data_IF_107843875284
#
_entry.id   IF_107843875284
#
_cell.length_a   1.000
_cell.length_b   1.000
_cell.length_c   1.000
_cell.angle_alpha   90.00
_cell.angle_beta   90.00
_cell.angle_gamma   90.00
#
_symmetry.space_group_name_H-M   'P 1'
#
loop_
_entity.id
_entity.type
_entity.pdbx_description
1 polymer ?
#
# COMPACT_ATOMS: atom_id res chain seq x y z
N UNK A 1 11.57 -3.52 -3.26
CA UNK A 1 10.88 -3.55 -4.29
C UNK A 1 11.58 -4.19 -5.63
N UNK A 2 10.76 -5.13 -6.18
CA UNK A 2 11.08 -6.08 -6.69
C UNK A 2 11.38 -4.91 -8.35
N UNK A 3 12.59 -5.19 -8.82
CA UNK A 3 13.04 -4.13 -9.83
C UNK A 3 11.84 -4.56 -11.60
N UNK A 4 11.52 -5.73 -11.45
CA UNK A 4 10.43 -6.45 -12.18
C UNK A 4 9.18 -5.42 -12.52
N UNK A 5 8.65 -5.58 -11.18
CA UNK A 5 7.27 -4.72 -10.36
C UNK A 5 6.93 -3.52 -10.94
N UNK A 6 8.23 -2.60 -10.65
CA UNK A 6 8.27 -1.50 -10.68
C UNK A 6 8.31 -0.89 -12.53
N UNK A 7 9.24 -1.74 -12.94
CA UNK A 7 8.83 -1.59 -15.04
C UNK A 7 7.66 -2.16 -14.89
N UNK A 8 7.13 -3.32 -14.54
CA UNK A 8 5.81 -3.57 -15.27
C UNK A 8 4.64 -2.42 -14.70
N UNK A 9 5.02 -1.48 -14.09
CA UNK A 9 4.09 -0.49 -13.85
C UNK A 9 4.43 0.99 -14.43
N UNK A 10 5.99 0.97 -14.11
CA UNK A 10 6.04 2.40 -15.03
C UNK A 10 5.49 2.30 -16.48
N UNK A 11 5.72 0.99 -17.28
CA UNK A 11 4.91 0.29 -18.68
C UNK A 11 3.90 0.79 -18.91
N UNK A 12 3.10 0.48 -17.82
CA UNK A 12 1.32 0.26 -17.73
C UNK A 12 1.17 1.89 -17.75
N UNK A 13 1.78 2.87 -16.97
CA UNK A 13 1.66 4.53 -16.96
C UNK A 13 2.37 5.18 -18.59
N UNK A 14 2.43 4.47 -19.04
CA UNK A 14 3.36 4.98 -20.78
C UNK A 14 4.29 5.60 -19.66
N UNK A 15 5.41 5.13 -19.05
CA UNK A 15 6.88 5.88 -18.95
C UNK A 15 7.76 4.70 -18.84
N UNK A 16 9.14 5.41 -19.09
CA UNK A 16 10.15 4.92 -19.23
C UNK A 16 10.94 4.51 -17.99
N UNK A 17 10.71 5.90 -17.24
CA UNK A 17 11.37 5.73 -15.53
C UNK A 17 10.89 5.85 -14.72
N UNK A 18 10.75 5.83 -13.70
CA UNK A 18 10.44 6.20 -12.87
C UNK A 18 11.02 8.16 -12.19
N UNK A 19 11.81 8.54 -13.37
CA UNK A 19 11.86 9.84 -13.14
C UNK A 19 11.16 10.43 -14.37
N UNK A 20 11.15 9.99 -15.37
CA UNK A 20 9.56 10.67 -16.54
C UNK A 20 8.56 10.76 -15.57
N UNK A 21 8.22 9.39 -14.94
CA UNK A 21 6.95 9.52 -14.58
C UNK A 21 6.65 10.27 -13.22
N UNK A 22 7.50 10.66 -12.70
CA UNK A 22 7.80 11.54 -11.56
C UNK A 22 7.47 13.27 -12.21
N UNK A 23 8.07 13.43 -13.19
CA UNK A 23 8.03 14.43 -13.97
C UNK A 23 6.15 14.29 -14.85
N UNK A 24 6.03 13.74 -15.20
CA UNK A 24 4.80 13.12 -16.01
C UNK A 24 3.53 13.77 -14.76
N UNK A 25 4.00 12.86 -13.64
CA UNK A 25 3.20 13.06 -12.49
C UNK A 25 2.97 14.22 -11.20
N UNK A 26 4.34 14.76 -10.97
CA UNK A 26 4.46 16.20 -10.31
C UNK A 26 5.41 15.58 -9.03
N UNK A 27 5.85 14.58 -9.26
CA UNK A 27 6.01 13.28 -7.91
C UNK A 27 4.93 12.11 -7.08
N UNK A 28 5.52 11.87 -6.40
CA UNK A 28 4.43 11.02 -5.35
C UNK A 28 3.56 11.57 -4.28
N UNK A 29 3.68 13.23 -4.74
CA UNK A 29 2.46 14.22 -4.48
C UNK A 29 1.01 13.91 -5.03
N UNK A 30 1.87 13.49 -6.60
CA UNK A 30 0.72 14.44 -7.72
C UNK A 30 0.03 12.37 -7.96
N UNK A 31 -1.37 13.06 -7.24
CA UNK A 31 -2.16 11.88 -7.33
C UNK A 31 -2.93 11.33 -8.75
N UNK A 32 -2.26 12.16 -9.94
CA UNK A 32 -2.52 12.18 -11.31
C UNK A 32 -2.70 10.63 -12.16
N UNK A 33 -1.58 9.44 -11.40
CA UNK A 33 -1.86 8.07 -12.25
C UNK A 33 -2.30 7.18 -11.18
N UNK A 34 -3.78 7.11 -11.27
CA UNK A 34 -4.60 6.22 -10.66
C UNK A 34 -3.88 4.89 -10.84
N UNK A 35 -3.22 4.08 -12.07
CA UNK A 35 -3.17 3.16 -12.47
C UNK A 35 -1.29 2.73 -12.04
N UNK A 36 -0.75 3.60 -11.94
CA UNK A 36 0.65 3.29 -11.10
C UNK A 36 0.10 2.90 -9.46
N UNK A 37 -0.83 3.75 -8.86
CA UNK A 37 -0.87 3.59 -7.57
C UNK A 37 -0.78 2.37 -7.01
N UNK A 38 -1.70 1.59 -7.17
CA UNK A 38 -1.73 -0.21 -7.17
C UNK A 38 -0.43 -0.49 -6.39
N UNK A 39 0.65 -0.51 -7.56
CA UNK A 39 2.31 -1.13 -7.56
C UNK A 39 2.31 -0.19 -6.16
N UNK A 40 2.76 1.04 -6.52
CA UNK A 40 3.01 2.29 -5.47
C UNK A 40 2.77 1.51 -4.10
N UNK A 41 1.90 1.87 -3.60
CA UNK A 41 0.91 0.84 -2.17
C UNK A 41 0.66 -0.80 -2.39
N UNK A 42 1.65 -1.36 -3.22
CA UNK A 42 1.25 -2.75 -2.82
C UNK A 42 -0.04 -4.02 -2.93
N UNK A 43 -0.71 -3.54 -3.57
CA UNK A 43 -2.41 -3.89 -3.65
C UNK A 43 -2.98 -3.33 -4.86
N UNK A 44 -3.79 -4.35 -5.86
CA UNK A 44 -4.71 -3.90 -6.52
C UNK A 44 -6.23 -4.24 -6.48
N UNK A 45 -7.01 -3.35 -7.13
CA UNK A 45 -8.70 -3.75 -6.83
C UNK A 45 -8.76 -4.07 -7.85
N UNK A 46 -9.32 -5.58 -7.44
CA UNK A 46 -9.94 -6.25 -8.45
C UNK A 46 -10.68 -6.60 -8.13
N UNK A 47 -11.82 -6.94 -9.24
CA UNK A 47 -13.19 -7.02 -9.88
C UNK A 47 -13.57 -8.81 -10.21
N UNK A 48 -14.14 -9.47 -9.36
CA UNK A 48 -14.27 -10.67 -9.01
C UNK A 48 -15.24 -10.91 -10.71
N UNK A 49 -14.92 -12.09 -11.54
CA UNK A 49 -15.30 -12.61 -12.15
C UNK A 49 -16.15 -13.85 -12.23
N UNK A 50 -16.85 -14.19 -13.26
CA UNK A 50 -17.59 -15.59 -13.15
C UNK A 50 -16.26 -16.76 -13.21
N UNK A 51 -16.54 -17.86 -12.42
CA UNK A 51 -15.44 -18.61 -12.45
C UNK A 51 -14.21 -18.54 -11.54
N UNK A 52 -13.78 -17.45 -11.12
CA UNK A 52 -12.97 -16.77 -10.37
C UNK A 52 -12.66 -17.73 -9.14
N UNK A 53 -11.63 -17.96 -8.15
CA UNK A 53 -11.17 -18.41 -7.11
C UNK A 53 -10.29 -17.68 -6.31
N UNK A 54 -10.11 -17.58 -5.26
CA UNK A 54 -9.20 -16.92 -4.32
C UNK A 54 -7.69 -17.24 -5.05
N UNK A 55 -7.83 -19.02 -4.89
CA UNK A 55 -6.80 -19.40 -5.66
C UNK A 55 -6.13 -18.85 -7.14
N UNK A 56 -6.83 -18.83 -8.14
CA UNK A 56 -6.94 -18.59 -9.48
C UNK A 56 -6.26 -17.02 -8.93
N UNK A 57 -6.79 -16.31 -8.31
CA UNK A 57 -6.60 -14.72 -8.11
C UNK A 57 -5.33 -14.26 -7.60
N UNK A 58 -4.70 -14.98 -6.69
CA UNK A 58 -3.66 -14.95 -5.49
C UNK A 58 -2.50 -15.53 -6.75
N UNK A 59 -2.75 -16.19 -7.71
CA UNK A 59 -1.98 -16.97 -8.87
C UNK A 59 -1.69 -16.12 -10.26
N UNK A 60 -2.73 -15.01 -10.22
CA UNK A 60 -2.20 -13.86 -11.12
C UNK A 60 -1.37 -12.88 -10.71
N UNK A 61 -1.19 -12.35 -9.24
CA UNK A 61 -0.69 -11.00 -8.79
C UNK A 61 0.45 -11.75 -7.40
N UNK A 62 1.16 -13.58 -8.12
CA UNK A 62 1.90 -13.32 -7.49
C UNK A 62 1.82 -13.59 -5.72
N UNK A 63 0.81 -14.05 -5.36
CA UNK A 63 0.15 -13.69 -3.41
C UNK A 63 -0.11 -14.46 -3.27
N UNK A 64 -0.94 -14.69 -2.06
CA UNK A 64 -1.30 -15.86 -1.12
C UNK A 64 -3.11 -15.33 -1.11
N UNK A 65 -4.04 -16.74 -1.13
CA UNK A 65 -5.06 -16.78 -0.81
C UNK A 65 -4.74 -15.99 0.84
N UNK A 66 -4.11 -16.58 1.97
CA UNK A 66 -4.04 -15.90 3.28
C UNK A 66 -4.19 -14.31 2.94
N UNK A 67 -2.86 -14.15 2.08
CA UNK A 67 -2.80 -12.10 1.88
C UNK A 67 -4.58 -11.61 1.70
N UNK A 68 -4.58 -12.77 0.52
CA UNK A 68 -6.29 -11.71 0.55
C UNK A 68 -7.28 -11.81 0.99
N UNK A 69 -7.35 -13.23 1.88
CA UNK A 69 -8.35 -13.33 3.16
C UNK A 69 -7.99 -12.18 3.86
N UNK A 70 -7.00 -11.90 4.59
CA UNK A 70 -6.18 -11.07 5.76
C UNK A 70 -6.93 -9.42 5.53
N UNK A 71 -6.58 -9.24 4.21
CA UNK A 71 -7.84 -7.90 3.23
C UNK A 71 -9.02 -7.51 3.29
N UNK A 72 -9.55 -9.03 3.04
CA UNK A 72 -10.95 -9.09 3.32
C UNK A 72 -11.40 -9.77 3.81
N UNK A 73 -11.94 -9.20 5.48
CA UNK A 73 -12.64 -10.25 6.30
C UNK A 73 -13.60 -10.36 6.17
N UNK A 74 -14.10 -10.02 5.55
CA UNK A 74 -15.92 -10.02 5.34
C UNK A 74 -16.03 -11.15 4.20
N UNK A 75 -15.24 -11.38 3.19
CA UNK A 75 -15.54 -12.40 1.98
C UNK A 75 -15.16 -13.42 2.42
N UNK A 76 -16.18 -14.81 2.12
CA UNK A 76 -16.39 -15.87 1.93
C UNK A 76 -15.59 -16.53 1.28
N UNK A 77 -14.62 -17.63 1.41
CA UNK A 77 -13.47 -18.21 0.54
C UNK A 77 -14.29 -18.94 -0.99
N UNK A 78 -14.91 -19.48 0.14
CA UNK A 78 -16.03 -20.76 -1.26
C UNK A 78 -17.25 -19.90 -1.67
N UNK A 79 -17.44 -18.77 -1.67
CA UNK A 79 -18.38 -17.81 -2.40
C UNK A 79 -18.20 -16.88 -2.56
N UNK A 80 -17.48 -16.37 -3.46
CA UNK A 80 -16.90 -15.02 -4.10
C UNK A 80 -18.44 -14.58 -4.73
N UNK A 81 -18.63 -13.04 -4.75
CA UNK A 81 -19.63 -12.62 -5.56
C UNK A 81 -19.44 -12.41 -6.93
N UNK A 82 -19.96 -12.07 -7.80
CA UNK A 82 -19.14 -11.60 -9.42
C UNK A 82 -19.39 -9.97 -8.80
N UNK A 83 -18.59 -9.63 -9.92
CA UNK A 83 -18.56 -8.13 -9.56
C UNK A 83 -18.06 -7.36 -8.02
N UNK A 84 -17.83 -8.13 -7.33
CA UNK A 84 -17.34 -7.57 -6.12
C UNK A 84 -16.09 -6.73 -6.34
N UNK A 85 -15.68 -5.99 -5.51
CA UNK A 85 -13.94 -6.11 -5.54
C UNK A 85 -13.44 -6.39 -4.15
N UNK A 86 -12.40 -6.79 -4.45
CA UNK A 86 -11.26 -7.32 -3.31
C UNK A 86 -10.13 -6.51 -3.44
N UNK A 87 -9.63 -5.94 -2.73
CA UNK A 87 -8.07 -5.93 -2.21
C UNK A 87 -7.21 -7.35 -2.38
N UNK A 88 -6.54 -7.18 -3.37
CA UNK A 88 -5.79 -8.26 -3.46
C UNK A 88 -3.95 -7.74 -3.18
N UNK A 89 -3.40 -7.69 -2.07
CA UNK A 89 -2.30 -7.53 -1.40
C UNK A 89 -0.74 -7.96 -2.52
N UNK A 90 -0.05 -7.43 -3.30
CA UNK A 90 1.11 -8.00 -4.57
C UNK A 90 2.16 -8.28 -3.28
N UNK A 91 2.51 -9.40 -3.88
CA UNK A 91 3.63 -10.22 -3.21
C UNK A 91 4.52 -9.66 -3.16
N UNK A 92 5.14 -8.61 -3.05
CA UNK A 92 5.68 -7.41 -2.36
C UNK A 92 5.94 -6.75 -1.20
N UNK A 93 6.85 -6.42 -0.15
CA UNK A 93 6.80 -5.49 0.83
C UNK A 93 5.99 -4.09 0.61
N UNK A 94 5.72 -3.58 1.23
CA UNK A 94 4.62 -1.98 1.50
C UNK A 94 5.65 -1.08 1.18
N UNK A 95 6.79 -1.59 2.31
CA UNK A 95 7.25 -0.29 2.93
C UNK A 95 8.86 -0.60 1.99
N UNK A 96 9.30 -0.07 1.68
CA UNK A 96 10.22 0.37 0.49
C UNK A 96 11.51 -0.30 2.14
N UNK A 97 12.67 -0.95 1.76
CA UNK A 97 14.30 -1.11 2.67
C UNK A 97 14.66 -0.26 1.63
N UNK A 98 15.27 0.01 0.37
CA UNK A 98 16.37 0.56 -0.05
C UNK A 98 16.41 1.99 -0.61
N UNK A 99 15.40 2.80 0.19
CA UNK A 99 14.96 4.31 -0.41
C UNK A 99 14.97 5.25 0.75
N UNK A 100 15.21 6.11 1.13
CA UNK A 100 15.15 7.17 1.93
C UNK A 100 13.39 7.59 1.83
N UNK A 101 12.89 7.25 3.12
CA UNK A 101 11.57 7.45 3.17
C UNK A 101 11.36 8.77 3.26
N UNK A 102 10.40 9.66 2.33
CA UNK A 102 9.70 10.88 2.11
C UNK A 102 8.53 11.02 2.97
N UNK A 103 8.30 12.02 3.18
CA UNK A 103 7.16 12.19 4.03
C UNK A 103 5.69 11.71 2.88
N UNK A 104 6.27 12.18 1.54
CA UNK A 104 5.24 11.83 0.50
C UNK A 104 4.66 10.15 0.31
N UNK A 105 6.26 9.09 0.29
CA UNK A 105 6.24 8.11 0.17
C UNK A 105 5.64 7.68 0.97
N UNK A 106 5.99 8.03 2.71
CA UNK A 106 5.25 7.40 3.97
C UNK A 106 3.90 7.79 3.67
N UNK A 107 3.07 8.69 3.23
CA UNK A 107 1.65 8.55 3.09
C UNK A 107 1.87 7.36 2.02
N UNK A 108 1.95 7.26 0.65
CA UNK A 108 1.84 5.61 0.23
C UNK A 108 2.10 4.34 0.90
N UNK A 109 3.28 4.31 1.54
CA UNK A 109 3.24 3.51 2.50
C UNK A 109 1.94 3.19 3.63
N UNK A 110 1.50 4.16 4.15
CA UNK A 110 0.43 4.11 5.18
C UNK A 110 -0.45 3.64 4.61
N UNK A 111 -0.88 4.31 3.33
CA UNK A 111 -2.15 3.70 2.52
C UNK A 111 -2.20 2.36 2.08
N UNK A 112 -1.42 1.69 1.52
CA UNK A 112 -0.88 0.79 1.44
C UNK A 112 -1.06 -0.47 2.13
N UNK A 113 -0.54 -0.09 3.79
CA UNK A 113 -0.24 -0.76 4.60
C UNK A 113 -2.22 -0.74 5.26
N UNK A 114 -2.84 0.15 5.10
CA UNK A 114 -4.33 -0.27 5.57
C UNK A 114 -5.23 -1.04 4.51
N UNK A 115 -4.78 -0.74 3.45
CA UNK A 115 -5.49 -1.63 2.52
C UNK A 115 -5.54 -2.88 2.89
N UNK A 116 -4.30 -3.37 2.56
CA UNK A 116 -3.87 -4.61 3.46
C UNK A 116 -3.97 -5.31 4.69
N UNK A 117 -4.34 -4.50 5.85
CA UNK A 117 -4.06 -4.81 7.04
C UNK A 117 -5.77 -4.07 7.16
N UNK A 118 -6.76 -4.30 7.50
CA UNK A 118 -7.72 -3.52 7.22
C UNK A 118 -7.44 -3.21 9.76
N UNK A 119 -7.20 -4.27 10.43
CA UNK A 119 -6.71 -3.92 11.79
C UNK A 119 -6.02 -2.63 11.97
N UNK A 120 -5.13 -1.85 11.40
CA UNK A 120 -4.72 -0.86 10.91
C UNK A 120 -5.47 -0.01 10.34
N UNK A 121 -5.57 1.39 11.25
CA UNK A 121 -6.08 2.25 11.17
C UNK A 121 -5.17 3.55 11.17
N UNK A 122 -5.25 4.66 10.22
CA UNK A 122 -4.46 6.19 10.48
C UNK A 122 -5.36 7.24 10.98
N UNK A 123 -4.98 8.03 11.97
CA UNK A 123 -5.35 9.49 12.29
C UNK A 123 -4.31 10.81 12.32
N UNK A 124 -4.78 11.81 11.32
CA UNK A 124 -4.09 12.92 11.99
C UNK A 124 -4.38 13.65 13.05
N UNK A 125 -2.86 13.95 13.76
CA UNK A 125 -2.37 13.85 15.93
C UNK A 125 -2.36 15.31 15.46
N UNK A 126 -1.83 15.70 14.34
CA UNK A 126 -1.58 17.55 14.22
C UNK A 126 -0.68 17.37 13.08
N UNK A 127 -0.40 18.98 12.83
CA UNK A 127 0.66 19.59 11.61
C UNK A 127 2.06 20.22 11.98
N UNK A 128 2.80 19.78 11.24
CA UNK A 128 4.22 20.68 10.75
C UNK A 128 4.28 22.19 10.80
N UNK A 129 5.17 22.64 11.18
CA UNK A 129 5.58 24.33 11.00
C UNK A 129 4.50 24.62 9.21
N UNK A 130 5.36 23.12 7.83
CA UNK A 130 5.12 23.35 6.91
C UNK A 130 3.66 22.32 6.57
N UNK A 131 2.60 22.49 7.39
CA UNK A 131 1.36 22.45 7.09
C UNK A 131 1.28 21.08 6.83
N UNK A 132 2.51 19.41 6.83
CA UNK A 132 2.50 18.47 6.68
C UNK A 132 1.74 17.57 8.15
N UNK A 133 1.04 16.71 7.30
CA UNK A 133 0.17 15.82 8.56
C UNK A 133 0.76 15.06 9.22
N UNK A 134 1.13 15.16 10.31
CA UNK A 134 1.66 14.09 11.79
C UNK A 134 0.68 12.87 11.97
N UNK A 135 1.09 11.93 11.38
CA UNK A 135 0.05 10.66 12.33
C UNK A 135 0.40 9.90 12.85
N UNK A 136 -0.74 9.27 13.52
CA UNK A 136 -0.97 8.22 14.34
C UNK A 136 -1.37 7.13 14.03
N UNK A 137 -0.46 5.90 13.69
CA UNK A 137 -0.92 4.32 13.38
C UNK A 137 -1.20 3.61 14.48
N UNK A 138 -2.54 3.18 14.36
CA UNK A 138 -2.93 2.16 15.76
C UNK A 138 -3.21 0.96 15.32
N UNK A 139 -2.69 -0.19 15.87
CA UNK A 139 -3.01 -1.55 15.20
C UNK A 139 -3.45 -2.08 16.10
N UNK A 140 -5.02 -2.81 15.98
CA UNK A 140 -6.05 -3.75 16.40
C UNK A 140 -7.09 -3.01 17.49
N UNK A 141 -7.51 -3.28 18.70
CA UNK A 141 -8.87 -2.67 19.52
C UNK A 141 -8.62 -2.90 20.59
N UNK A 142 -7.73 -3.68 20.82
CA UNK A 142 -7.41 -4.07 22.45
C UNK A 142 -7.68 -3.04 23.53
N UNK A 143 -7.68 -3.52 24.73
CA UNK A 143 -8.06 -2.22 26.00
C UNK A 143 -6.53 -2.33 26.37
N UNK A 144 -5.55 -2.71 25.79
CA UNK A 144 -4.08 -2.67 26.73
C UNK A 144 -3.50 -1.60 25.35
N UNK A 145 -2.73 -0.48 25.24
CA UNK A 145 -2.30 0.45 24.51
C UNK A 145 -0.32 0.65 25.08
N UNK A 146 -0.43 0.28 23.70
CA UNK A 146 1.67 0.25 23.97
C UNK A 146 1.74 1.12 22.69
N UNK A 147 2.90 2.38 23.25
CA UNK A 147 2.89 3.50 22.25
C UNK A 147 4.47 3.40 21.73
N UNK A 148 4.67 2.81 20.25
CA UNK A 148 5.97 3.16 20.11
C UNK A 148 6.39 4.63 19.16
N UNK A 149 7.40 4.95 19.44
CA UNK A 149 8.08 6.46 18.60
C UNK A 149 9.02 6.14 18.29
N UNK A 150 10.27 6.87 17.19
CA UNK A 150 10.99 6.74 16.81
C UNK A 150 11.52 8.18 16.30
N UNK A 151 13.03 8.32 15.93
CA UNK A 151 13.84 9.25 15.37
C UNK A 151 13.13 10.80 15.99
N UNK A 152 13.26 10.73 17.52
CA UNK A 152 12.92 12.35 18.07
C UNK A 152 13.90 13.16 17.40
N UNK A 153 15.46 12.96 17.27
CA UNK A 153 16.36 13.77 16.11
C UNK A 153 16.56 13.16 15.06
N UNK A 154 16.68 14.46 13.71
CA UNK A 154 16.29 14.43 12.85
C UNK A 154 17.85 13.51 12.02
N UNK A 155 18.96 13.08 12.83
CA UNK A 155 19.52 11.56 13.05
C UNK A 155 19.77 10.35 12.72
N UNK A 156 18.30 10.27 13.59
CA UNK A 156 18.07 8.95 14.22
C UNK A 156 17.38 7.73 13.04
N UNK A 157 17.75 7.99 12.12
CA UNK A 157 16.77 7.25 10.68
C UNK A 157 17.16 5.88 11.11
N UNK A 158 18.29 5.18 11.82
CA UNK A 158 18.06 3.44 12.22
C UNK A 158 16.80 3.25 13.11
N UNK A 159 16.89 3.86 13.77
CA UNK A 159 15.36 3.72 15.05
C UNK A 159 14.04 3.92 14.41
N UNK A 160 13.82 3.97 13.02
CA UNK A 160 12.90 4.14 11.83
C UNK A 160 12.17 3.20 11.28
#
# INVERSE_FOLDING_TARGET
MDNAMMELALRRAGCGSLEEWREKTGGPTAVADMALMPYLVGYELYRVRAGDTLTKIAGLYSTTVESIETANPDVQPGRLEIGRILVVPLGFSVVPENVPMSWGLMRYVIRGLEARYPALSERVIGQTEYGRSLYRLQVGTGPRRVYYNASHHANEWITT
#
